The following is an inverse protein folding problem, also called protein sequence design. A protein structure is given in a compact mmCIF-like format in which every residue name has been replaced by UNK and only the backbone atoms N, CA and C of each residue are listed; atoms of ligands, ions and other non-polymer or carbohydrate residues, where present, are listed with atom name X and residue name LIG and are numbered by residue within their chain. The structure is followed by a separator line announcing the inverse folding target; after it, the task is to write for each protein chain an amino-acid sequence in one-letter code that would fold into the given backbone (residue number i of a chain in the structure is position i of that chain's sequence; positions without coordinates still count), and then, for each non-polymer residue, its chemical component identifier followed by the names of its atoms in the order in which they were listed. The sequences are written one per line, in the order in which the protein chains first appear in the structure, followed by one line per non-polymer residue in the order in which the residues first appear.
data_IF_246707676733
#
_entry.id   IF_246707676733
#
_cell.length_a   1.000
_cell.length_b   1.000
_cell.length_c   1.000
_cell.angle_alpha   90.00
_cell.angle_beta   90.00
_cell.angle_gamma   90.00
#
_symmetry.space_group_name_H-M   'P 1'
#
loop_
_entity.id
_entity.type
_entity.pdbx_description
1 polymer ?
#
# COMPACT_ATOMS: atom_id res chain seq x y z
N UNK A 1 -4.54 -10.53 -44.16
CA UNK A 1 -4.41 -10.95 -43.11
C UNK A 1 -2.70 -10.87 -42.35
N UNK A 2 -1.59 -11.51 -43.15
CA UNK A 2 -0.34 -11.43 -42.80
C UNK A 2 0.09 -9.80 -42.85
N UNK A 3 -0.35 -9.31 -44.26
CA UNK A 3 -0.12 -7.69 -44.21
C UNK A 3 -0.30 -6.50 -43.11
N UNK A 4 -0.98 -7.13 -42.24
CA UNK A 4 -1.55 -5.94 -41.58
C UNK A 4 -0.73 -6.20 -40.10
N UNK A 5 -0.11 -7.64 -40.25
CA UNK A 5 0.72 -7.51 -38.79
C UNK A 5 1.90 -6.81 -38.78
N UNK A 6 2.78 -6.19 -39.66
CA UNK A 6 3.87 -4.95 -39.88
C UNK A 6 3.05 -3.55 -39.16
N UNK A 7 1.74 -2.99 -40.04
CA UNK A 7 1.59 -2.03 -39.08
C UNK A 7 0.85 -2.03 -37.50
N UNK A 8 0.59 -3.13 -37.11
CA UNK A 8 -0.06 -3.35 -36.55
C UNK A 8 0.88 -3.45 -35.05
N UNK A 9 2.36 -4.59 -35.41
CA UNK A 9 2.90 -4.70 -34.39
C UNK A 9 3.60 -2.89 -34.02
N UNK A 10 3.83 -2.09 -35.31
CA UNK A 10 4.59 -0.79 -35.09
C UNK A 10 3.39 0.29 -34.04
N UNK A 11 2.47 -0.10 -34.27
CA UNK A 11 1.35 0.60 -33.57
C UNK A 11 1.60 0.43 -32.44
N UNK A 12 1.40 -0.99 -31.66
CA UNK A 12 1.97 -1.40 -30.40
C UNK A 12 3.26 -0.93 -30.15
N UNK A 13 4.43 -0.39 -30.80
CA UNK A 13 5.59 -0.05 -30.31
C UNK A 13 5.38 0.74 -29.79
N UNK A 14 4.98 2.08 -30.99
CA UNK A 14 4.48 3.45 -30.29
C UNK A 14 3.92 3.73 -29.70
N UNK A 15 2.87 2.92 -29.11
CA UNK A 15 1.99 3.27 -27.85
C UNK A 15 2.72 2.69 -26.64
N UNK A 16 3.50 1.71 -26.39
CA UNK A 16 4.47 1.05 -25.81
C UNK A 16 5.23 2.13 -25.10
N UNK A 17 6.23 2.67 -26.14
CA UNK A 17 6.71 4.09 -25.90
C UNK A 17 6.22 4.77 -25.25
N UNK A 18 5.18 5.13 -25.78
CA UNK A 18 4.70 6.22 -25.49
C UNK A 18 3.55 6.56 -24.03
N UNK A 19 3.03 5.62 -23.92
CA UNK A 19 1.92 5.44 -22.69
C UNK A 19 3.21 4.90 -21.66
N UNK A 20 4.22 3.85 -21.76
CA UNK A 20 5.15 3.44 -21.31
C UNK A 20 6.34 4.33 -20.61
N UNK A 21 6.71 5.30 -21.32
CA UNK A 21 7.81 5.80 -20.86
C UNK A 21 7.66 7.15 -21.19
N UNK A 22 7.08 8.07 -22.49
CA UNK A 22 7.36 8.81 -22.45
C UNK A 22 6.49 9.44 -21.61
N UNK A 23 5.14 9.03 -21.05
CA UNK A 23 3.80 9.80 -20.32
C UNK A 23 4.31 9.59 -18.72
N UNK A 24 4.89 8.80 -18.27
CA UNK A 24 5.41 8.34 -17.07
C UNK A 24 6.94 9.30 -16.56
N UNK A 25 7.67 9.95 -17.99
CA UNK A 25 8.85 10.51 -17.57
C UNK A 25 8.68 12.03 -17.24
N UNK A 26 7.57 12.64 -18.58
CA UNK A 26 6.79 13.94 -18.67
C UNK A 26 6.17 13.75 -17.00
N UNK A 27 5.33 13.31 -16.49
CA UNK A 27 4.72 12.98 -15.43
C UNK A 27 5.08 13.32 -14.19
N UNK A 28 6.20 12.62 -14.01
CA UNK A 28 7.43 12.08 -12.83
C UNK A 28 8.10 14.03 -12.87
N UNK A 29 8.63 14.00 -13.75
CA UNK A 29 9.29 15.78 -14.16
C UNK A 29 8.43 16.58 -13.71
N UNK A 30 7.03 16.56 -14.10
CA UNK A 30 6.41 17.58 -13.64
C UNK A 30 5.86 17.68 -12.41
N UNK A 31 5.75 16.47 -11.89
CA UNK A 31 4.73 16.09 -10.56
C UNK A 31 6.42 16.72 -9.00
N UNK A 32 7.86 16.77 -9.64
CA UNK A 32 9.02 16.76 -9.27
C UNK A 32 8.95 18.36 -9.21
N UNK A 33 9.17 19.12 -10.10
CA UNK A 33 9.36 20.66 -10.19
C UNK A 33 8.10 21.42 -9.11
N UNK A 34 6.59 20.70 -9.49
CA UNK A 34 5.93 21.61 -9.25
C UNK A 34 5.24 21.01 -7.22
N UNK A 35 5.58 19.94 -7.45
CA UNK A 35 4.71 19.38 -5.98
C UNK A 35 5.98 18.49 -5.75
N UNK A 36 7.64 18.31 -4.94
CA UNK A 36 8.39 17.94 -4.99
C UNK A 36 7.98 16.74 -3.67
N UNK A 37 7.96 17.57 -2.94
CA UNK A 37 7.14 16.97 -1.01
C UNK A 37 6.75 15.76 -1.29
N UNK A 38 5.35 15.74 -2.27
CA UNK A 38 4.58 15.04 -2.54
C UNK A 38 4.93 14.24 -3.62
N UNK A 39 5.46 14.45 -4.24
CA UNK A 39 6.01 13.17 -5.37
C UNK A 39 7.04 12.71 -4.70
N UNK A 40 8.01 12.92 -3.59
CA UNK A 40 8.37 11.94 -3.11
C UNK A 40 7.97 11.45 -1.76
N UNK A 41 6.52 11.10 -1.43
CA UNK A 41 6.29 10.73 -0.79
C UNK A 41 5.62 11.43 0.88
N UNK A 42 5.78 12.33 0.68
CA UNK A 42 5.39 13.37 1.64
C UNK A 42 5.83 13.05 3.07
N UNK A 43 6.93 12.63 2.73
CA UNK A 43 8.10 12.09 4.28
C UNK A 43 8.38 12.94 5.74
N UNK A 44 8.01 12.58 7.05
CA UNK A 44 8.27 13.50 8.12
C UNK A 44 9.23 12.82 8.34
N UNK A 45 10.25 14.17 8.75
CA UNK A 45 11.94 13.91 9.09
C UNK A 45 11.89 14.44 10.81
N UNK A 46 12.32 13.92 11.63
CA UNK A 46 13.03 14.20 12.79
C UNK A 46 13.91 13.88 13.09
N UNK A 47 14.95 15.59 13.46
CA UNK A 47 16.68 15.51 13.58
C UNK A 47 17.49 14.73 12.53
N UNK A 48 16.68 14.99 11.31
CA UNK A 48 17.69 14.40 9.79
C UNK A 48 17.29 13.26 9.66
N UNK A 49 16.45 12.41 10.25
CA UNK A 49 16.04 11.01 10.35
C UNK A 49 14.65 11.36 9.75
N UNK A 50 14.26 10.01 8.80
CA UNK A 50 13.08 9.91 8.47
C UNK A 50 12.45 9.14 9.05
N UNK A 51 11.44 9.52 9.90
CA UNK A 51 10.30 8.79 11.13
C UNK A 51 9.55 8.42 10.36
N UNK A 52 8.81 8.44 9.12
CA UNK A 52 7.30 8.14 8.37
C UNK A 52 7.12 8.87 7.43
N UNK A 53 5.79 8.70 6.71
CA UNK A 53 5.05 9.69 5.76
C UNK A 53 3.88 10.64 6.59
N UNK A 54 3.41 11.42 5.98
CA UNK A 54 2.20 12.11 6.62
C UNK A 54 0.79 10.89 6.28
N UNK A 55 1.24 10.43 4.67
CA UNK A 55 -0.50 9.81 4.45
C UNK A 55 -0.25 8.00 5.09
N UNK A 56 0.91 7.58 5.69
CA UNK A 56 1.27 6.27 6.07
C UNK A 56 0.82 6.40 7.71
N UNK A 57 -0.17 5.55 8.44
CA UNK A 57 -0.25 5.21 9.55
C UNK A 57 0.79 4.00 10.02
N UNK A 58 0.74 4.51 11.36
CA UNK A 58 2.00 3.35 12.41
C UNK A 58 1.34 2.47 13.16
N UNK A 59 2.07 1.14 13.33
CA UNK A 59 1.21 0.56 14.44
C UNK A 59 1.77 1.27 15.68
N UNK A 60 0.62 2.27 16.50
CA UNK A 60 1.30 2.64 18.00
C UNK A 60 -0.14 2.09 18.58
N UNK A 61 1.07 1.31 19.97
CA UNK A 61 -0.08 0.39 21.43
C UNK A 61 0.46 1.33 22.09
N UNK A 62 0.89 1.85 22.74
CA UNK A 62 1.86 2.72 23.93
C UNK A 62 0.81 3.76 24.36
N UNK A 63 -0.15 3.40 25.48
CA UNK A 63 -1.38 4.32 26.14
C UNK A 63 -0.77 5.72 25.79
N UNK A 64 0.26 6.73 25.75
CA UNK A 64 0.53 7.58 25.37
C UNK A 64 0.30 8.31 24.22
N UNK A 65 0.19 7.40 23.25
CA UNK A 65 -0.46 7.67 21.86
C UNK A 65 -1.77 7.65 21.38
N UNK A 66 -2.63 8.12 20.43
CA UNK A 66 -3.38 7.51 19.52
C UNK A 66 -3.91 6.22 19.02
N UNK A 67 -4.44 5.19 19.39
CA UNK A 67 -4.46 4.21 19.44
C UNK A 67 -4.89 4.47 17.63
N UNK A 68 -4.45 3.82 16.53
CA UNK A 68 -4.88 3.72 15.20
C UNK A 68 -5.73 2.45 15.10
N UNK A 69 -6.42 2.58 13.99
CA UNK A 69 -7.03 1.73 13.23
C UNK A 69 -6.84 0.26 13.23
N UNK A 70 -7.41 -1.03 13.69
CA UNK A 70 -6.77 -2.38 13.17
C UNK A 70 -6.51 -2.49 11.80
N UNK A 71 -5.50 -2.70 11.43
CA UNK A 71 -4.63 -3.44 10.60
C UNK A 71 -4.47 -4.60 10.08
N UNK A 72 -4.96 -5.28 8.46
CA UNK A 72 -4.60 -6.82 8.43
C UNK A 72 -3.60 -6.84 7.09
N UNK A 73 -2.57 -5.33 7.11
CA UNK A 73 -1.76 -5.64 5.88
C UNK A 73 -0.43 -6.10 6.80
N UNK A 74 -0.09 -6.95 5.73
CA UNK A 74 1.12 -8.32 6.46
C UNK A 74 0.98 -8.20 8.24
N UNK A 75 1.81 -8.03 8.64
CA UNK A 75 1.90 -8.19 10.44
C UNK A 75 1.20 -6.85 11.15
N UNK A 76 0.10 -6.04 10.50
CA UNK A 76 -0.32 -5.10 10.69
C UNK A 76 0.72 -3.74 10.04
N UNK A 77 0.43 -2.65 9.49
CA UNK A 77 1.12 -1.57 9.07
C UNK A 77 2.37 -1.76 8.89
N UNK A 78 2.10 -2.64 7.76
CA UNK A 78 3.52 -3.03 6.80
C UNK A 78 3.32 -2.32 5.66
N UNK A 79 4.20 -1.44 5.61
CA UNK A 79 3.95 -0.43 3.73
C UNK A 79 4.54 -1.69 2.80
N UNK A 80 4.74 -2.61 2.77
CA UNK A 80 5.26 -3.61 1.61
C UNK A 80 4.37 -4.71 1.65
N UNK A 81 2.67 -4.12 2.48
CA UNK A 81 1.47 -5.21 1.91
C UNK A 81 0.48 -4.34 1.98
N UNK A 82 -0.54 -3.91 0.93
CA UNK A 82 -1.44 -2.96 0.88
C UNK A 82 -2.90 -3.73 0.58
N UNK A 83 -3.45 -4.60 1.62
CA UNK A 83 -4.49 -5.46 1.88
C UNK A 83 -5.42 -4.98 3.02
N UNK A 84 -6.98 -5.51 2.85
CA UNK A 84 -7.93 -5.11 4.09
C UNK A 84 -8.17 -6.73 4.41
N UNK A 85 -8.76 -6.57 5.84
CA UNK A 85 -8.98 -8.02 6.42
C UNK A 85 -9.99 -8.57 5.49
N UNK A 86 -10.85 -8.21 4.48
CA UNK A 86 -11.27 -9.15 3.54
C UNK A 86 -12.41 -10.31 4.10
N UNK A 87 -12.94 -9.84 5.34
CA UNK A 87 -13.92 -10.79 5.72
C UNK A 87 -15.45 -10.43 5.66
N UNK A 88 -16.24 -11.48 5.20
CA UNK A 88 -17.48 -11.34 5.06
C UNK A 88 -18.18 -11.13 6.12
N UNK A 89 -19.70 -10.89 6.26
CA UNK A 89 -20.49 -10.37 7.58
C UNK A 89 -20.62 -11.46 8.40
N UNK A 90 -21.09 -12.62 7.75
CA UNK A 90 -21.46 -13.68 8.50
C UNK A 90 -20.14 -14.77 8.60
N UNK A 91 -18.98 -14.17 8.68
CA UNK A 91 -17.69 -14.45 8.85
C UNK A 91 -17.44 -14.78 10.39
N UNK A 92 -17.02 -16.18 10.84
CA UNK A 92 -17.19 -16.86 12.40
C UNK A 92 -15.61 -15.94 12.71
N UNK A 93 -14.44 -15.76 11.96
CA UNK A 93 -13.35 -14.88 12.12
C UNK A 93 -13.75 -13.35 12.63
N UNK A 94 -14.80 -12.69 11.36
CA UNK A 94 -14.89 -11.59 11.59
C UNK A 94 -16.17 -11.39 13.35
N UNK A 95 -16.62 -12.09 13.69
CA UNK A 95 -17.83 -12.22 14.43
C UNK A 95 -16.84 -12.72 16.00
N UNK A 96 -16.25 -13.68 15.74
CA UNK A 96 -15.34 -13.87 17.20
C UNK A 96 -14.32 -13.35 17.28
N UNK A 97 -13.72 -12.14 16.57
CA UNK A 97 -11.83 -11.67 16.18
C UNK A 97 -11.21 -12.80 15.82
N UNK A 98 -10.32 -12.53 15.44
CA UNK A 98 -9.13 -13.65 15.07
C UNK A 98 -8.49 -14.25 16.38
N UNK A 99 -9.20 -15.54 16.29
CA UNK A 99 -8.98 -16.29 17.37
C UNK A 99 -7.04 -16.81 17.34
N UNK A 100 -6.46 -16.03 18.09
CA UNK A 100 -4.58 -16.73 18.51
C UNK A 100 -5.30 -18.24 19.41
N UNK A 101 -4.26 -19.09 19.22
CA UNK A 101 -4.47 -20.28 19.81
C UNK A 101 -2.96 -19.92 21.10
N UNK A 102 -3.53 -19.62 22.41
CA UNK A 102 -2.91 -19.67 23.43
C UNK A 102 -1.83 -20.53 23.71
N UNK A 103 -0.65 -20.68 24.27
CA UNK A 103 0.29 -21.86 25.02
C UNK A 103 -0.80 -23.00 25.25
N UNK A 104 -1.57 -22.93 26.13
CA UNK A 104 -2.50 -24.18 26.48
C UNK A 104 -3.60 -24.50 25.07
N UNK A 105 -3.19 -24.64 23.48
CA UNK A 105 -3.93 -24.72 22.70
C UNK A 105 -5.25 -24.16 22.73
N UNK A 106 -5.57 -23.02 23.87
CA UNK A 106 -7.33 -22.52 23.79
C UNK A 106 -7.22 -22.10 22.60
N UNK A 107 -8.53 -21.99 22.05
CA UNK A 107 -8.81 -20.79 20.62
C UNK A 107 -9.53 -19.37 21.93
N UNK A 108 -8.22 -18.56 22.38
CA UNK A 108 -9.01 -17.45 22.71
C UNK A 108 -9.12 -16.18 21.52
N UNK A 109 -10.06 -15.49 22.13
CA UNK A 109 -10.66 -14.08 21.26
C UNK A 109 -9.40 -12.90 21.17
N UNK A 110 -8.44 -13.02 19.89
CA UNK A 110 -7.73 -12.03 19.86
C UNK A 110 -8.09 -11.23 19.37
N UNK A 111 -7.99 -9.70 20.27
CA UNK A 111 -8.07 -8.13 19.50
C UNK A 111 -7.11 -7.54 19.28
N UNK A 112 -6.16 -8.11 19.43
CA UNK A 112 -4.68 -7.60 19.01
C UNK A 112 -3.62 -7.94 17.68
#
# INVERSE_FOLDING_TARGET
MIKELGPGFRLTLVFTVLTGLLYPAVMTGISELIFPDRANGSLVTLDGKIIGSSLIGQNFSKPEYFHPRPSAAGSGYDATASSGSNLGPTSAKLLRGTTKIDDKKNEVVDFD
#
